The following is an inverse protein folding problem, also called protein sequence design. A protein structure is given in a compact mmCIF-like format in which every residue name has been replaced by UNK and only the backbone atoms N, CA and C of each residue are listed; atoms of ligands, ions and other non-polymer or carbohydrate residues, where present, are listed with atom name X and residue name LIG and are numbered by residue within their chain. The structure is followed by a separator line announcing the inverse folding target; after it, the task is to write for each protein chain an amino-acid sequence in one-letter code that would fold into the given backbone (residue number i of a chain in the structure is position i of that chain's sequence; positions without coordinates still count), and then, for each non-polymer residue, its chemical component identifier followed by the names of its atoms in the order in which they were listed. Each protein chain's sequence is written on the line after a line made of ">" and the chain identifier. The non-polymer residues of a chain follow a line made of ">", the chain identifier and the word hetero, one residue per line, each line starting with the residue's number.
data_IF_959747355235
#
_entry.id   IF_959747355235
#
_cell.length_a   1.000
_cell.length_b   1.000
_cell.length_c   1.000
_cell.angle_alpha   90.00
_cell.angle_beta   90.00
_cell.angle_gamma   90.00
#
_symmetry.space_group_name_H-M   'P 1'
#
loop_
_entity.id
_entity.type
_entity.pdbx_description
1 polymer ?
#
# COMPACT_ATOMS: atom_id res chain seq x y z
N UNK A 1 -20.62 29.74 35.20
CA UNK A 1 -19.58 28.66 35.27
C UNK A 1 -20.33 27.41 34.74
N UNK A 2 -21.19 27.16 34.73
CA UNK A 2 -21.58 26.07 34.10
C UNK A 2 -21.37 25.09 32.97
N UNK A 3 -20.86 26.53 31.89
CA UNK A 3 -20.58 26.05 30.03
C UNK A 3 -19.29 25.50 30.35
N UNK A 4 -18.31 25.73 31.48
CA UNK A 4 -17.19 25.39 31.78
C UNK A 4 -16.96 23.74 32.00
N UNK A 5 -18.21 23.54 32.78
CA UNK A 5 -17.81 22.07 33.12
C UNK A 5 -18.60 20.91 32.09
N UNK A 6 -19.31 21.58 31.26
CA UNK A 6 -19.60 20.63 29.25
C UNK A 6 -18.63 20.50 28.79
N UNK A 7 -17.74 21.55 28.56
CA UNK A 7 -16.18 21.62 27.94
C UNK A 7 -15.86 20.52 28.42
N UNK A 8 -15.36 20.33 29.98
CA UNK A 8 -14.08 19.36 30.27
C UNK A 8 -14.87 17.98 30.14
N UNK A 9 -16.00 17.92 30.67
CA UNK A 9 -16.82 16.61 30.48
C UNK A 9 -16.70 16.31 29.02
N UNK A 10 -16.78 16.88 27.72
CA UNK A 10 -16.61 16.37 26.25
C UNK A 10 -15.19 16.06 26.05
N UNK A 11 -14.30 16.97 26.43
CA UNK A 11 -12.82 16.63 26.59
C UNK A 11 -12.43 15.29 27.53
N UNK A 12 -13.00 14.58 28.15
CA UNK A 12 -12.67 13.40 28.91
C UNK A 12 -13.94 12.27 28.09
N UNK A 13 -14.73 12.35 27.70
CA UNK A 13 -15.04 11.42 26.98
C UNK A 13 -14.61 11.61 26.35
N UNK A 14 -14.07 12.78 24.55
CA UNK A 14 -13.04 12.12 24.23
C UNK A 14 -11.53 11.56 23.96
N UNK A 15 -10.90 11.52 25.34
CA UNK A 15 -10.12 10.72 26.36
C UNK A 15 -10.22 8.97 26.19
N UNK A 16 -11.76 8.97 26.18
CA UNK A 16 -11.95 7.65 26.62
C UNK A 16 -12.19 6.67 25.53
N UNK A 17 -12.07 7.00 24.03
CA UNK A 17 -11.79 5.84 23.08
C UNK A 17 -10.76 5.48 22.67
N UNK A 18 -9.79 5.02 23.67
CA UNK A 18 -8.40 4.18 22.68
C UNK A 18 -9.21 2.58 22.81
N UNK A 19 -10.00 2.75 21.50
CA UNK A 19 -10.20 1.48 21.11
C UNK A 19 -8.80 0.75 20.93
N UNK A 20 -8.66 -0.29 22.37
CA UNK A 20 -7.54 -1.65 22.15
C UNK A 20 -7.57 -2.28 20.47
N UNK A 21 -6.85 -1.43 19.40
CA UNK A 21 -7.21 -2.13 18.17
C UNK A 21 -6.40 -3.15 18.26
N UNK A 22 -6.34 -4.06 18.06
CA UNK A 22 -6.25 -5.54 17.92
C UNK A 22 -4.17 -5.27 17.02
N UNK A 23 -3.60 -4.98 17.67
CA UNK A 23 -2.12 -5.03 17.35
C UNK A 23 -2.03 -6.24 16.09
N UNK A 24 -1.70 -5.83 14.73
CA UNK A 24 -1.84 -6.82 14.18
C UNK A 24 0.17 -7.28 13.69
N UNK A 25 0.84 -8.75 13.75
CA UNK A 25 1.61 -8.52 14.33
C UNK A 25 2.34 -8.46 13.12
N UNK A 26 3.33 -7.50 13.14
CA UNK A 26 4.38 -6.89 12.55
C UNK A 26 5.81 -6.68 13.10
N UNK A 27 7.11 -6.28 12.08
CA UNK A 27 8.40 -5.25 12.89
C UNK A 27 7.37 -3.84 13.22
N UNK A 28 8.65 -3.69 14.35
CA UNK A 28 8.65 -2.34 15.50
C UNK A 28 8.77 -1.22 13.97
N UNK A 29 8.52 -0.21 14.22
CA UNK A 29 8.53 0.97 13.18
C UNK A 29 9.71 1.21 13.24
N UNK A 30 10.58 1.02 14.10
CA UNK A 30 12.60 1.49 14.31
C UNK A 30 12.83 0.58 13.46
N UNK A 31 12.76 -0.86 13.52
CA UNK A 31 13.21 -1.57 12.34
C UNK A 31 12.53 -1.31 11.06
N UNK A 32 11.08 -0.89 10.92
CA UNK A 32 10.56 -0.95 9.40
C UNK A 32 11.38 0.79 8.66
N UNK A 33 11.51 1.59 10.04
CA UNK A 33 12.55 2.78 8.89
C UNK A 33 13.49 2.50 8.75
N UNK A 34 14.68 1.30 9.49
CA UNK A 34 15.84 0.89 8.84
C UNK A 34 15.89 0.12 7.56
N UNK A 35 15.23 -1.05 7.67
CA UNK A 35 14.86 -2.07 6.70
C UNK A 35 14.09 -1.10 5.23
N UNK A 36 13.64 0.45 5.34
CA UNK A 36 13.03 0.71 4.42
C UNK A 36 14.16 1.25 3.16
N UNK A 37 15.14 1.49 3.88
CA UNK A 37 17.04 1.73 3.13
C UNK A 37 17.52 0.83 2.58
N UNK A 38 17.07 -0.50 2.45
CA UNK A 38 17.83 -1.75 2.05
C UNK A 38 17.90 -1.62 0.54
N UNK A 39 18.45 -2.18 -0.46
CA UNK A 39 18.25 -1.77 -1.73
C UNK A 39 18.40 -3.13 -2.18
N UNK A 40 17.68 -3.14 -3.22
CA UNK A 40 16.61 -4.22 -3.47
C UNK A 40 16.09 -3.95 -4.95
N UNK A 41 16.09 -5.53 -5.81
CA UNK A 41 15.72 -5.23 -7.33
C UNK A 41 14.15 -5.05 -7.38
N UNK A 42 13.47 -4.15 -7.85
CA UNK A 42 11.91 -4.08 -8.00
C UNK A 42 11.98 -3.58 -9.58
N UNK A 43 10.97 -4.54 -10.72
CA UNK A 43 10.91 -3.82 -11.74
C UNK A 43 11.96 -3.29 -12.53
N UNK A 44 13.06 -4.34 -12.47
CA UNK A 44 14.66 -4.35 -13.14
C UNK A 44 15.28 -3.28 -12.84
N UNK A 45 14.95 -2.48 -12.06
CA UNK A 45 16.07 -1.64 -11.53
C UNK A 45 16.39 -1.43 -9.33
N UNK A 46 17.21 -1.12 -9.08
CA UNK A 46 17.77 -1.26 -8.33
C UNK A 46 16.89 0.10 -7.14
N UNK A 47 16.05 -0.18 -5.83
CA UNK A 47 15.48 0.79 -5.31
C UNK A 47 15.44 0.66 -3.29
N UNK A 48 15.08 1.77 -2.65
CA UNK A 48 14.91 1.36 -1.75
C UNK A 48 13.89 0.28 -1.53
N UNK A 49 13.45 -0.20 -0.77
CA UNK A 49 12.67 -1.21 -0.07
C UNK A 49 11.54 -0.69 -0.01
N UNK A 50 11.44 0.49 0.81
CA UNK A 50 10.25 1.07 1.19
C UNK A 50 9.65 1.49 -0.52
N UNK A 51 10.28 1.71 -1.79
CA UNK A 51 9.24 1.60 -2.94
C UNK A 51 8.58 0.38 -3.47
N UNK A 52 9.41 -0.98 -3.20
CA UNK A 52 8.68 -2.32 -3.08
C UNK A 52 7.50 -2.23 -2.36
N UNK A 53 7.31 -1.71 -1.04
CA UNK A 53 6.68 -2.09 -0.12
C UNK A 53 5.42 -0.92 -0.77
N UNK A 54 5.77 0.09 -1.02
CA UNK A 54 4.64 0.71 -1.44
C UNK A 54 4.01 0.50 -2.40
N UNK A 55 4.60 0.06 -3.60
CA UNK A 55 4.20 -0.23 -4.87
C UNK A 55 3.36 -1.56 -4.17
N UNK A 56 3.74 -2.22 -3.53
CA UNK A 56 2.68 -3.66 -3.25
C UNK A 56 1.77 -3.42 -2.05
N UNK A 57 2.01 -2.76 -1.47
CA UNK A 57 0.69 -1.86 -0.75
C UNK A 57 -0.34 -1.58 -1.50
N UNK A 58 0.11 -0.29 -2.69
CA UNK A 58 -0.89 0.44 -3.32
C UNK A 58 -1.73 -0.79 -4.22
N UNK A 59 -0.58 -1.51 -4.85
CA UNK A 59 -1.40 -2.31 -6.01
C UNK A 59 -2.25 -3.48 -5.18
N UNK A 60 -2.32 -4.08 -4.00
CA UNK A 60 -3.27 -4.79 -3.14
C UNK A 60 -4.55 -4.13 -2.96
N UNK A 61 -3.85 -2.73 -1.82
CA UNK A 61 -5.09 -2.18 -1.24
C UNK A 61 -5.38 -1.23 -1.59
N UNK A 62 -4.73 -0.22 -2.50
CA UNK A 62 -4.89 0.91 -2.85
C UNK A 62 -4.42 1.78 -2.37
N UNK A 63 -3.50 2.20 -0.98
CA UNK A 63 -3.64 2.94 0.11
C UNK A 63 -2.12 2.88 0.20
N UNK A 64 -1.06 3.58 0.69
CA UNK A 64 0.15 3.67 0.95
C UNK A 64 0.38 3.64 2.25
N UNK A 65 -0.41 3.15 3.73
CA UNK A 65 -1.11 3.04 4.71
C UNK A 65 -1.96 1.68 5.09
N UNK A 66 -1.78 0.88 5.80
CA UNK A 66 -2.72 -0.17 6.28
C UNK A 66 -3.14 0.05 7.79
N UNK A 67 -4.20 0.69 8.48
CA UNK A 67 -4.51 0.51 10.43
C UNK A 67 -3.87 1.20 10.80
N UNK A 68 -3.20 2.16 10.33
CA UNK A 68 -2.01 3.23 10.79
C UNK A 68 -0.53 2.44 10.71
N UNK A 69 0.00 0.91 9.98
CA UNK A 69 0.72 0.38 9.82
C UNK A 69 1.84 1.33 8.51
N UNK A 70 2.65 1.67 8.45
CA UNK A 70 3.66 1.58 7.59
C UNK A 70 3.87 0.44 6.11
N UNK A 71 3.62 1.15 5.03
CA UNK A 71 3.74 -0.17 3.74
C UNK A 71 5.14 -1.03 3.95
N UNK A 72 5.99 -0.80 4.39
CA UNK A 72 6.92 -1.60 4.96
C UNK A 72 6.87 -2.64 6.30
N UNK A 73 6.24 -2.20 7.16
CA UNK A 73 5.48 -2.50 7.98
C UNK A 73 4.85 -4.03 7.86
N UNK A 74 3.97 -3.50 7.21
CA UNK A 74 2.75 -4.49 6.11
C UNK A 74 3.32 -5.55 5.32
N UNK A 75 4.58 -5.09 3.87
CA UNK A 75 5.40 -6.02 3.52
C UNK A 75 5.90 -7.15 4.58
N UNK A 76 6.56 -6.67 5.53
CA UNK A 76 7.03 -7.51 6.92
C UNK A 76 6.26 -8.54 7.52
N UNK A 77 4.96 -7.65 7.82
CA UNK A 77 3.65 -8.26 8.55
C UNK A 77 3.12 -9.43 7.70
N UNK A 78 3.24 -9.27 6.39
CA UNK A 78 2.74 -10.93 5.23
C UNK A 78 3.71 -11.64 4.88
N UNK A 79 5.36 -11.34 5.03
CA UNK A 79 6.58 -12.18 5.15
C UNK A 79 6.78 -12.99 6.20
N UNK A 80 6.09 -12.40 7.45
CA UNK A 80 6.67 -13.14 8.56
C UNK A 80 5.69 -14.06 9.18
N UNK A 81 4.10 -13.47 8.77
CA UNK A 81 3.15 -13.84 9.93
C UNK A 81 2.37 -14.18 8.61
N UNK A 82 2.03 -14.68 7.15
CA UNK A 82 1.37 -15.02 6.62
C UNK A 82 -0.04 -15.72 7.16
N UNK A 83 0.01 -16.72 7.91
CA UNK A 83 -0.91 -17.13 8.63
C UNK A 83 -1.94 -15.89 9.49
N UNK A 84 -1.80 -15.10 9.78
CA UNK A 84 -2.36 -14.06 10.56
C UNK A 84 -2.93 -13.34 9.46
N UNK A 85 -2.01 -12.75 8.53
CA UNK A 85 -2.25 -11.77 7.79
C UNK A 85 -3.24 -12.15 6.52
N UNK A 86 -3.32 -13.52 6.49
CA UNK A 86 -4.46 -13.75 5.19
C UNK A 86 -5.72 -13.35 5.73
N UNK A 87 -6.41 -13.26 6.60
CA UNK A 87 -7.51 -13.01 7.33
C UNK A 87 -7.53 -11.63 7.51
N UNK A 88 -6.52 -10.82 6.63
CA UNK A 88 -7.08 -9.26 7.13
C UNK A 88 -7.76 -8.90 5.73
N UNK A 89 -8.63 -7.91 5.65
CA UNK A 89 -9.56 -7.55 4.53
C UNK A 89 -8.81 -6.55 3.82
N UNK A 90 -7.70 -6.90 2.98
CA UNK A 90 -7.14 -5.47 2.14
C UNK A 90 -6.76 -5.89 1.01
N UNK A 91 -7.37 -6.95 -0.15
CA UNK A 91 -6.89 -6.86 -1.48
C UNK A 91 -8.57 -6.32 -2.02
N UNK A 92 -8.42 -5.09 -2.66
CA UNK A 92 -9.31 -4.30 -3.12
C UNK A 92 -9.39 -4.88 -4.22
N UNK A 93 -10.55 -5.34 -4.51
CA UNK A 93 -11.63 -5.67 -5.72
C UNK A 93 -12.41 -4.68 -6.30
N UNK A 94 -12.27 -3.67 -6.87
CA UNK A 94 -13.20 -2.33 -7.30
C UNK A 94 -14.26 -3.06 -8.46
N UNK A 95 -14.35 -3.96 -9.41
CA UNK A 95 -15.07 -4.32 -10.14
C UNK A 95 -16.42 -5.40 -9.35
N UNK A 96 -17.19 -5.10 -9.17
CA UNK A 96 -19.06 -5.30 -8.26
C UNK A 96 -19.20 -6.85 -9.07
N UNK A 97 -19.13 -6.93 -9.67
CA UNK A 97 -19.36 -8.00 -11.46
C UNK A 97 -18.66 -9.19 -10.23
N UNK A 98 -17.32 -9.06 -10.39
CA UNK A 98 -16.36 -9.88 -9.60
C UNK A 98 -16.19 -9.88 -8.38
N UNK A 99 -16.45 -9.38 -7.61
CA UNK A 99 -17.09 -9.09 -6.26
C UNK A 99 -18.17 -10.35 -5.81
N UNK A 100 -19.05 -10.32 -6.88
CA UNK A 100 -20.19 -10.92 -6.47
C UNK A 100 -20.29 -12.00 -7.16
N UNK A 101 -19.48 -12.50 -8.08
CA UNK A 101 -19.15 -14.04 -8.55
C UNK A 101 -18.57 -14.51 -7.67
N UNK A 102 -17.01 -14.24 -6.88
CA UNK A 102 -16.50 -14.47 -5.85
C UNK A 102 -17.38 -14.56 -4.90
N UNK A 103 -18.77 -14.03 -4.03
CA UNK A 103 -19.23 -13.97 -2.98
C UNK A 103 -18.47 -13.20 -2.37
N UNK A 104 -18.04 -11.94 -2.41
CA UNK A 104 -17.54 -11.43 -1.30
C UNK A 104 -17.87 -10.04 -1.32
N UNK A 105 -18.69 -9.27 0.24
CA UNK A 105 -19.88 -8.87 0.26
C UNK A 105 -18.58 -7.49 0.31
N UNK A 106 -17.85 -7.14 0.64
CA UNK A 106 -17.19 -6.05 0.82
C UNK A 106 -16.14 -5.59 -0.54
N UNK A 107 -15.26 -4.26 -0.57
CA UNK A 107 -14.33 -3.79 -1.82
C UNK A 107 -13.45 -4.63 -1.24
N UNK A 108 -12.86 -5.19 0.02
CA UNK A 108 -11.43 -5.59 0.37
C UNK A 108 -11.93 -7.57 0.59
N UNK A 109 -11.27 -7.72 0.10
CA UNK A 109 -11.34 -9.21 -0.01
C UNK A 109 -10.09 -9.83 1.58
N UNK A 110 -10.25 -10.69 1.90
CA UNK A 110 -9.15 -11.25 2.66
C UNK A 110 -8.84 -12.47 1.71
N UNK A 111 -7.43 -12.79 1.77
CA UNK A 111 -6.95 -13.91 0.69
C UNK A 111 -7.09 -15.09 1.32
N UNK A 112 -7.51 -15.39 2.07
CA UNK A 112 -8.31 -16.50 2.78
C UNK A 112 -9.55 -17.15 2.11
N UNK A 113 -10.32 -15.63 1.77
CA UNK A 113 -11.80 -15.90 1.29
C UNK A 113 -11.28 -15.92 -0.35
N UNK A 114 -10.72 -15.96 -0.99
CA UNK A 114 -10.22 -16.42 -2.18
C UNK A 114 -9.73 -17.88 -2.30
N UNK A 115 -9.59 -18.27 -1.76
CA UNK A 115 -8.99 -20.09 -1.73
C UNK A 115 -10.38 -21.00 -1.13
N UNK A 116 -10.64 -21.86 -1.86
CA UNK A 116 -11.74 -23.21 -1.05
C UNK A 116 -10.67 -24.35 -1.17
N UNK A 117 -10.92 -24.63 -0.06
CA UNK A 117 -10.29 -26.02 0.66
C UNK A 117 -10.44 -27.19 -0.37
N UNK A 118 -11.57 -27.25 -1.12
CA UNK A 118 -11.76 -28.15 -1.93
C UNK A 118 -11.25 -28.35 -3.27
N UNK A 119 -11.87 -27.06 -3.86
CA UNK A 119 -11.88 -26.43 -5.29
C UNK A 119 -10.19 -25.28 -5.44
N UNK A 120 -9.83 -25.17 -4.39
CA UNK A 120 -8.47 -24.47 -4.15
C UNK A 120 -8.94 -23.01 -4.59
N UNK A 121 -8.01 -21.82 -5.67
CA UNK A 121 -8.41 -20.99 -5.98
C UNK A 121 -9.97 -20.57 -7.01
N UNK A 122 -10.22 -19.95 -5.95
CA UNK A 122 -12.17 -19.55 -6.65
C UNK A 122 -11.86 -18.71 -7.94
N UNK A 123 -10.28 -17.74 -8.59
CA UNK A 123 -10.96 -17.34 -9.43
C UNK A 123 -10.12 -18.26 -11.04
N UNK A 124 -10.29 -19.33 -10.51
CA UNK A 124 -9.73 -20.45 -11.59
C UNK A 124 -11.30 -21.34 -11.49
N UNK A 125 -12.02 -21.33 -10.84
CA UNK A 125 -13.52 -22.13 -10.81
C UNK A 125 -14.12 -21.13 -11.43
N UNK A 126 -14.01 -19.75 -11.58
CA UNK A 126 -15.50 -18.80 -12.01
C UNK A 126 -15.41 -19.25 -13.46
N UNK A 127 -17.13 -19.17 -13.55
CA UNK A 127 -17.69 -19.89 -14.69
C UNK A 127 -17.34 -21.00 -15.43
N UNK A 128 -17.37 -22.18 -14.17
CA UNK A 128 -17.00 -23.10 -14.65
C UNK A 128 -18.61 -23.94 -15.32
N UNK A 129 -19.96 -23.24 -15.04
CA UNK A 129 -21.06 -23.84 -15.39
C UNK A 129 -21.47 -23.15 -16.78
N UNK A 130 -20.21 -22.06 -17.69
CA UNK A 130 -20.25 -21.69 -18.57
C UNK A 130 -19.53 -22.01 -19.80
N UNK A 131 -19.90 -21.82 -20.78
CA UNK A 131 -19.49 -22.48 -22.19
C UNK A 131 -18.11 -21.79 -22.21
N UNK A 132 -17.46 -22.58 -22.44
CA UNK A 132 -15.37 -22.44 -22.39
C UNK A 132 -15.30 -20.87 -23.02
N UNK A 133 -15.80 -20.55 -24.55
CA UNK A 133 -15.79 -19.11 -24.65
C UNK A 133 -16.00 -17.71 -23.74
N UNK A 134 -17.06 -18.05 -22.91
CA UNK A 134 -17.86 -17.22 -22.11
C UNK A 134 -16.38 -17.06 -20.83
N UNK A 135 -16.44 -18.50 -20.21
CA UNK A 135 -15.13 -18.94 -19.58
C UNK A 135 -13.70 -18.07 -19.14
N UNK A 136 -13.40 -18.14 -21.27
CA UNK A 136 -12.40 -17.72 -20.98
C UNK A 136 -12.43 -15.96 -20.49
N UNK A 137 -13.22 -15.47 -21.60
CA UNK A 137 -13.69 -14.22 -21.44
C UNK A 137 -13.84 -13.76 -19.76
N UNK A 138 -14.51 -14.49 -19.01
CA UNK A 138 -13.97 -14.16 -17.53
C UNK A 138 -12.82 -13.68 -16.84
N UNK A 139 -12.14 -14.58 -17.18
CA UNK A 139 -10.88 -14.63 -16.71
C UNK A 139 -9.69 -14.23 -17.55
N UNK A 140 -9.75 -13.53 -18.69
CA UNK A 140 -9.18 -12.95 -19.01
C UNK A 140 -9.79 -10.93 -19.17
N UNK A 141 -10.67 -11.06 -18.24
CA UNK A 141 -11.27 -9.67 -17.83
C UNK A 141 -9.83 -8.79 -17.03
N UNK A 142 -10.01 -7.48 -17.66
CA UNK A 142 -8.77 -6.62 -16.61
C UNK A 142 -9.13 -6.77 -15.09
N UNK A 143 -10.32 -6.79 -14.70
CA UNK A 143 -10.34 -6.79 -13.04
C UNK A 143 -9.73 -8.56 -13.28
N UNK A 144 -10.20 -9.22 -13.59
CA UNK A 144 -9.37 -11.06 -13.08
C UNK A 144 -8.28 -10.61 -12.97
N UNK A 145 -7.46 -10.56 -14.28
CA UNK A 145 -6.18 -10.20 -14.44
C UNK A 145 -5.54 -9.66 -13.49
N UNK A 146 -6.02 -8.69 -12.99
CA UNK A 146 -5.89 -7.60 -11.70
C UNK A 146 -5.68 -8.19 -10.36
N UNK A 147 -6.71 -9.60 -9.99
CA UNK A 147 -7.03 -9.77 -9.02
C UNK A 147 -5.66 -11.03 -8.84
N UNK A 148 -5.49 -11.60 -10.18
CA UNK A 148 -4.50 -12.72 -9.68
C UNK A 148 -3.06 -12.36 -9.70
N UNK A 149 -2.90 -11.01 -10.23
CA UNK A 149 -1.46 -10.58 -10.23
C UNK A 149 -1.36 -10.18 -8.71
N UNK A 150 -2.03 -9.41 -7.81
CA UNK A 150 -2.25 -9.22 -6.27
C UNK A 150 -1.98 -10.51 -5.76
N UNK A 151 -2.88 -11.24 -5.71
CA UNK A 151 -2.74 -12.88 -5.21
C UNK A 151 -1.56 -13.43 -5.79
N UNK A 152 -0.76 -13.20 -6.91
CA UNK A 152 0.57 -13.72 -7.42
C UNK A 152 1.55 -12.65 -6.77
N UNK A 153 1.79 -11.48 -5.99
CA UNK A 153 2.26 -10.49 -5.29
C UNK A 153 2.44 -11.20 -3.87
N UNK A 154 1.21 -11.38 -3.22
CA UNK A 154 0.97 -12.07 -1.68
C UNK A 154 1.81 -13.11 -1.88
N UNK A 155 1.77 -14.45 -2.79
CA UNK A 155 2.40 -15.89 -3.11
C UNK A 155 3.75 -15.22 -2.60
N UNK A 156 4.30 -14.62 -3.67
CA UNK A 156 5.87 -14.49 -3.75
C UNK A 156 6.36 -14.03 -2.63
N UNK A 157 5.79 -13.31 -1.90
CA UNK A 157 6.04 -13.11 -0.74
C UNK A 157 6.51 -13.51 -0.10
N UNK A 158 5.40 -14.26 0.49
CA UNK A 158 5.21 -14.97 1.26
C UNK A 158 6.12 -16.30 1.27
N UNK A 159 6.55 -17.00 0.11
CA UNK A 159 7.48 -17.68 -0.06
C UNK A 159 9.17 -16.94 0.00
N UNK A 160 9.07 -15.57 -0.35
CA UNK A 160 10.32 -14.75 0.31
C UNK A 160 10.97 -14.82 -1.43
N UNK A 161 10.39 -14.00 -2.61
CA UNK A 161 10.50 -14.44 -3.49
C UNK A 161 10.33 -13.32 -3.99
N UNK A 162 9.68 -12.17 -3.78
CA UNK A 162 9.36 -10.63 -4.08
C UNK A 162 10.55 -9.99 -3.49
N UNK A 163 10.94 -10.08 -2.16
CA UNK A 163 11.90 -8.91 -2.19
C UNK A 163 13.32 -10.09 -2.26
N UNK A 164 13.95 -9.06 -3.78
CA UNK A 164 15.30 -9.99 -3.62
C UNK A 164 16.36 -8.70 -4.05
N UNK A 165 17.45 -8.79 -2.82
CA UNK A 165 18.57 -8.40 -2.04
C UNK A 165 19.64 -7.83 -3.72
N UNK A 166 19.54 -6.45 -3.66
CA UNK A 166 20.78 -5.78 -4.67
C UNK A 166 21.92 -7.10 -4.93
N UNK A 167 22.06 -7.42 -6.09
CA UNK A 167 23.01 -8.02 -6.12
C UNK A 167 24.33 -7.59 -6.40
N UNK A 168 25.83 -7.46 -6.21
CA UNK A 168 26.74 -6.80 -6.54
C UNK A 168 26.85 -6.72 -7.38
N UNK A 169 26.65 -7.27 -8.81
CA UNK A 169 26.61 -6.95 -10.28
C UNK A 169 26.39 -5.51 -10.17
N UNK A 170 25.03 -4.85 -9.64
CA UNK A 170 24.41 -3.99 -10.30
C UNK A 170 25.21 -2.77 -9.12
N UNK A 171 25.03 -1.84 -9.52
CA UNK A 171 25.71 -0.23 -8.87
C UNK A 171 24.34 -0.07 -8.02
N UNK A 172 25.21 0.10 -7.13
CA UNK A 172 24.24 0.33 -5.32
C UNK A 172 23.88 1.98 -5.52
N UNK A 173 22.58 2.21 -5.27
CA UNK A 173 22.35 3.50 -4.81
C UNK A 173 22.82 4.59 -4.05
N UNK A 174 23.46 5.46 -4.05
CA UNK A 174 23.84 6.79 -3.21
C UNK A 174 23.00 6.95 -2.15
N UNK A 175 23.55 7.25 -0.91
CA UNK A 175 22.58 7.16 0.12
C UNK A 175 21.23 8.88 -0.25
N UNK A 176 22.01 9.82 -0.43
CA UNK A 176 21.42 10.65 -0.72
C UNK A 176 20.12 10.54 -2.12
N UNK A 177 20.13 9.50 -2.90
CA UNK A 177 19.64 8.83 -4.09
C UNK A 177 18.35 7.78 -3.33
N UNK A 178 18.63 7.36 -2.77
CA UNK A 178 17.71 6.14 -1.42
C UNK A 178 16.81 7.16 -0.93
N UNK A 179 17.44 8.03 -0.12
CA UNK A 179 16.51 9.26 1.09
C UNK A 179 15.97 9.87 0.12
N UNK A 180 16.14 10.58 -1.06
CA UNK A 180 15.13 11.42 -1.57
C UNK A 180 13.98 10.64 -2.45
N UNK A 181 14.13 9.30 -2.71
CA UNK A 181 13.17 7.99 -3.50
C UNK A 181 11.90 8.00 -2.32
N UNK A 182 12.90 7.93 -0.62
CA UNK A 182 11.16 7.15 0.33
C UNK A 182 10.94 8.68 0.73
N UNK A 183 11.78 10.20 0.71
CA UNK A 183 11.00 11.16 0.70
C UNK A 183 9.82 11.42 -0.47
N UNK A 184 10.21 11.19 -1.43
CA UNK A 184 9.13 11.15 -2.69
C UNK A 184 8.21 9.92 -2.49
N UNK A 185 8.11 9.10 -1.99
CA UNK A 185 7.09 7.99 -1.97
C UNK A 185 6.37 8.50 -0.26
N UNK A 186 6.80 8.91 0.44
CA UNK A 186 6.31 9.73 1.69
C UNK A 186 5.22 10.74 1.41
N UNK A 187 5.48 11.36 0.30
CA UNK A 187 5.47 13.35 -0.25
C UNK A 187 3.60 13.06 -0.70
N UNK A 188 2.72 13.31 -0.22
CA UNK A 188 1.36 12.85 -1.35
C UNK A 188 1.34 13.76 -2.57
N UNK A 189 0.98 13.80 -4.11
CA UNK A 189 0.77 14.55 -4.56
C UNK A 189 0.46 16.10 -4.54
N UNK A 190 -0.95 16.04 -3.82
CA UNK A 190 -1.42 17.34 -4.34
C UNK A 190 -0.05 18.23 -3.08
N UNK A 191 0.73 17.94 -2.56
CA UNK A 191 1.72 18.86 -1.57
C UNK A 191 2.67 19.07 -2.51
N UNK A 192 3.27 18.42 -3.53
CA UNK A 192 3.82 19.17 -4.77
C UNK A 192 3.17 20.13 -5.45
N UNK A 193 2.03 19.94 -5.53
CA UNK A 193 1.29 21.16 -6.19
C UNK A 193 1.11 22.58 -5.44
N UNK A 194 1.22 22.15 -3.70
CA UNK A 194 1.42 23.43 -2.68
C UNK A 194 2.56 24.19 -3.26
N UNK A 195 4.00 23.18 -2.99
CA UNK A 195 5.11 23.30 -2.93
C UNK A 195 5.38 24.37 -4.24
N UNK A 196 5.28 24.01 -5.36
CA UNK A 196 5.36 24.64 -6.77
C UNK A 196 4.40 25.92 -6.74
N UNK A 197 3.30 25.72 -5.90
CA UNK A 197 2.28 26.94 -6.30
C UNK A 197 3.17 28.34 -5.38
N UNK A 198 3.86 27.70 -4.12
CA UNK A 198 4.25 28.91 -3.31
C UNK A 198 5.44 29.33 -4.08
N UNK A 199 6.18 28.32 -4.54
CA UNK A 199 7.65 28.94 -5.37
C UNK A 199 6.98 29.53 -6.53
N UNK A 200 6.57 29.63 -7.45
CA UNK A 200 6.19 30.16 -8.50
C UNK A 200 5.31 31.31 -7.99
N UNK A 201 4.62 31.26 -6.52
CA UNK A 201 4.19 32.53 -6.22
C UNK A 201 4.87 33.55 -5.68
N UNK A 202 6.08 33.34 -4.43
CA UNK A 202 7.49 33.59 -4.11
C UNK A 202 7.88 34.14 -5.49
N UNK A 203 8.13 33.48 -6.51
CA UNK A 203 9.03 34.27 -7.76
C UNK A 203 8.33 35.46 -8.22
N UNK A 204 7.11 35.54 -8.52
CA UNK A 204 6.13 36.28 -9.56
C UNK A 204 6.22 37.78 -8.08
N UNK A 205 6.56 37.29 -6.95
CA UNK A 205 6.32 38.51 -6.12
C UNK A 205 7.46 39.57 -6.00
N UNK A 206 8.47 38.14 -5.61
CA UNK A 206 10.33 39.28 -5.98
C UNK A 206 10.50 39.53 -7.37
N UNK A 207 9.99 39.16 -8.63
CA UNK A 207 9.92 39.84 -9.49
C UNK A 207 9.40 41.38 -9.88
N UNK A 208 7.97 40.81 -9.47
CA UNK A 208 6.93 42.44 -8.69
C UNK A 208 7.81 43.79 -8.24
N UNK A 209 8.47 43.20 -6.84
CA UNK A 209 9.26 43.89 -6.34
C UNK A 209 10.24 44.81 -6.77
N UNK A 210 10.77 44.67 -7.89
CA UNK A 210 11.76 44.59 -8.75
C UNK A 210 13.44 44.23 -8.20
N UNK A 211 13.43 42.93 -7.33
CA UNK A 211 14.39 42.83 -6.36
C UNK A 211 15.44 41.97 -7.22
N UNK A 212 14.79 41.30 -8.23
CA UNK A 212 15.82 40.71 -9.35
C UNK A 212 16.58 41.61 -10.84
N UNK A 213 16.10 42.52 -10.30
CA UNK A 213 16.48 43.44 -12.19
C UNK A 213 17.60 44.79 -11.60
N UNK A 214 18.30 44.90 -10.19
CA UNK A 214 19.08 45.41 -9.84
C UNK A 214 20.17 44.82 -9.67
N UNK A 215 20.68 44.12 -10.68
CA UNK A 215 22.21 43.72 -10.94
C UNK A 215 22.28 43.81 -12.01
#
# INVERSE_FOLDING_TARGET
>A
MQLFKYSLLWLLLLASATISARSIPTVNEDYAHEAARQQVVWCGRVCPLATLANDFLESIYGKTSYKGLSSVQVLYGWHLRPDVWKDEPMILISDTNLRSQLGIDGEYAKFSELFDDTLGYRLNTLGADLPEKMRQMVRESVSAIELDEKVGMIILLTQGKLIVPRPETMEPLSSWRVETEILYNEIPMFAYFIIIGVVCGGFAVVRKLGILERR
#
